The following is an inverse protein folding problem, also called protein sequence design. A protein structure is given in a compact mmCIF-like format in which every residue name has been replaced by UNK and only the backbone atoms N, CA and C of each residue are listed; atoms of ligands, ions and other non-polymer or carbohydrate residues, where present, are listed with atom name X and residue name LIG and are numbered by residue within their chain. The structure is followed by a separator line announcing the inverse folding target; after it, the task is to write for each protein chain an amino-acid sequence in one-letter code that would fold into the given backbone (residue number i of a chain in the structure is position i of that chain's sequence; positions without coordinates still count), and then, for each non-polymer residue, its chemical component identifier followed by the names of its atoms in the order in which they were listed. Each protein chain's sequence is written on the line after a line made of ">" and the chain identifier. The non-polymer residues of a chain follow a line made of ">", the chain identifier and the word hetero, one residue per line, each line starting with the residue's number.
data_IF_490210305840
#
_entry.id   IF_490210305840
#
_cell.length_a   1.000
_cell.length_b   1.000
_cell.length_c   1.000
_cell.angle_alpha   90.00
_cell.angle_beta   90.00
_cell.angle_gamma   90.00
#
_symmetry.space_group_name_H-M   'P 1'
#
loop_
_entity.id
_entity.type
_entity.pdbx_description
1 polymer ?
#
# COMPACT_ATOMS: atom_id res chain seq x y z
N UNK A 1 15.94 13.25 -3.07
CA UNK A 1 15.73 11.87 -3.24
C UNK A 1 16.19 10.88 -2.38
N UNK A 2 16.61 11.38 -1.08
CA UNK A 2 16.81 10.36 0.15
C UNK A 2 15.14 10.55 0.81
N UNK A 3 14.34 11.48 0.36
CA UNK A 3 12.92 11.16 1.02
C UNK A 3 12.00 10.66 0.72
N UNK A 4 12.21 10.09 -0.43
CA UNK A 4 11.00 9.22 -1.13
C UNK A 4 11.36 7.52 -0.85
N UNK A 5 12.56 7.49 -0.66
CA UNK A 5 12.90 6.24 -0.01
C UNK A 5 12.45 5.71 1.64
N UNK A 6 11.63 7.01 2.01
CA UNK A 6 11.61 6.52 3.46
C UNK A 6 9.95 6.22 4.11
N UNK A 7 9.54 6.77 2.65
CA UNK A 7 7.42 6.73 2.96
C UNK A 7 7.33 5.94 3.63
N UNK A 8 7.59 4.18 3.05
CA UNK A 8 7.27 3.09 3.67
C UNK A 8 8.11 2.30 4.89
N UNK A 9 7.24 3.61 6.16
CA UNK A 9 8.15 2.35 7.29
C UNK A 9 7.11 1.18 7.39
N UNK A 10 7.44 -0.01 6.55
CA UNK A 10 6.72 -1.30 6.68
C UNK A 10 7.24 -1.85 7.87
N UNK A 11 6.14 -1.60 9.11
CA UNK A 11 5.81 -2.51 9.88
C UNK A 11 5.90 -3.62 9.63
N UNK A 12 6.83 -4.30 10.11
CA UNK A 12 7.37 -5.84 9.50
C UNK A 12 6.13 -6.66 10.35
N UNK A 13 4.93 -7.15 9.33
CA UNK A 13 3.99 -7.71 9.79
C UNK A 13 4.51 -8.96 9.84
N UNK A 14 4.44 -9.69 11.33
CA UNK A 14 4.63 -10.72 11.93
C UNK A 14 4.14 -11.74 11.18
N UNK A 15 4.88 -12.74 10.53
CA UNK A 15 4.41 -13.50 10.10
C UNK A 15 4.04 -15.46 10.51
N UNK A 16 3.03 -15.84 10.54
CA UNK A 16 2.95 -17.16 10.82
C UNK A 16 2.62 -17.87 9.40
N UNK A 17 4.06 -18.93 9.22
CA UNK A 17 4.04 -19.39 8.43
C UNK A 17 3.35 -20.68 7.98
N UNK A 18 2.48 -20.79 7.26
CA UNK A 18 1.60 -22.52 7.04
C UNK A 18 1.98 -22.63 5.57
N UNK A 19 2.25 -23.28 5.14
CA UNK A 19 2.45 -23.54 3.46
C UNK A 19 1.14 -24.86 3.26
N UNK A 20 0.14 -24.17 2.81
CA UNK A 20 -1.05 -25.22 1.90
C UNK A 20 -1.37 -24.67 0.61
N UNK A 21 -1.39 -25.49 -0.60
CA UNK A 21 -1.71 -25.05 -1.87
C UNK A 21 -3.25 -25.42 -2.38
N UNK A 22 -3.63 -24.96 -2.23
CA UNK A 22 -5.32 -25.03 -3.22
C UNK A 22 -5.45 -24.55 -4.21
N UNK A 23 -5.88 -25.18 -5.34
CA UNK A 23 -6.32 -24.69 -6.59
C UNK A 23 -7.52 -23.74 -7.13
N UNK A 24 -8.01 -23.54 -7.89
CA UNK A 24 -9.34 -22.49 -8.00
C UNK A 24 -10.72 -22.86 -8.77
N UNK A 25 -11.55 -22.44 -8.12
CA UNK A 25 -13.17 -21.99 -9.26
C UNK A 25 -12.75 -20.84 -8.26
N UNK A 26 -14.11 -20.17 -9.55
CA UNK A 26 -14.61 -18.84 -8.43
C UNK A 26 -15.90 -19.15 -7.64
N UNK A 27 -15.20 -19.76 -6.53
CA UNK A 27 -15.98 -19.64 -5.40
C UNK A 27 -15.25 -18.63 -3.89
N UNK A 28 -16.75 -18.16 -2.99
CA UNK A 28 -15.95 -17.56 -2.52
C UNK A 28 -14.71 -18.33 -1.85
N UNK A 29 -13.49 -17.14 -1.20
CA UNK A 29 -12.58 -17.63 -0.15
C UNK A 29 -12.79 -18.41 0.92
N UNK A 30 -12.88 -18.89 1.56
CA UNK A 30 -13.37 -19.65 3.12
C UNK A 30 -11.94 -20.01 3.98
N UNK A 31 -11.92 -19.63 4.71
CA UNK A 31 -11.13 -20.73 5.83
C UNK A 31 -11.81 -21.23 6.80
N UNK A 32 -11.35 -21.96 7.88
CA UNK A 32 -11.97 -22.47 9.12
C UNK A 32 -10.94 -22.64 9.84
N UNK A 33 -9.53 -22.19 9.68
CA UNK A 33 -8.46 -21.93 10.38
C UNK A 33 -8.33 -20.24 10.50
N UNK A 34 -8.36 -19.74 11.59
CA UNK A 34 -7.92 -18.03 11.93
C UNK A 34 -6.77 -17.51 11.69
N UNK A 35 -5.41 -18.70 11.69
CA UNK A 35 -4.40 -18.38 11.41
C UNK A 35 -4.39 -18.38 9.54
N UNK A 36 -4.72 -19.21 8.86
CA UNK A 36 -4.75 -19.37 7.72
C UNK A 36 -5.26 -18.11 7.32
N UNK A 37 -6.51 -17.84 7.55
CA UNK A 37 -7.79 -16.57 7.28
C UNK A 37 -7.03 -14.94 7.64
N UNK A 38 -6.24 -15.15 8.68
CA UNK A 38 -5.10 -13.67 8.65
C UNK A 38 -3.91 -14.00 7.74
N UNK A 39 -3.36 -14.99 7.86
CA UNK A 39 -2.05 -15.37 6.96
C UNK A 39 -2.35 -14.85 5.33
N UNK A 40 -3.98 -15.18 4.70
CA UNK A 40 -4.21 -14.62 3.53
C UNK A 40 -4.41 -13.13 3.39
N UNK A 41 -5.11 -12.67 4.34
CA UNK A 41 -4.98 -11.08 4.39
C UNK A 41 -3.83 -11.00 4.27
N UNK A 42 -2.66 -11.26 5.54
CA UNK A 42 -1.43 -10.59 5.77
C UNK A 42 -0.57 -10.44 3.90
N UNK A 43 -0.43 -11.78 3.43
CA UNK A 43 0.21 -11.87 2.54
C UNK A 43 -0.26 -11.45 1.11
N UNK A 44 -2.01 -10.49 0.94
CA UNK A 44 -1.89 -9.67 0.09
C UNK A 44 -1.55 -8.67 0.68
N UNK A 45 -1.58 -8.14 2.08
CA UNK A 45 -1.08 -6.92 2.31
C UNK A 45 0.80 -6.66 2.16
N UNK A 46 1.26 -7.92 2.38
CA UNK A 46 2.53 -7.73 2.00
C UNK A 46 2.98 -7.78 0.36
N UNK A 47 1.90 -8.25 -0.49
CA UNK A 47 2.59 -8.12 -1.63
C UNK A 47 2.61 -7.01 -2.72
N UNK A 48 1.04 -6.27 -1.65
CA UNK A 48 0.80 -5.17 -1.74
C UNK A 48 1.74 -3.87 -1.40
N UNK A 49 2.82 -3.75 -0.20
CA UNK A 49 3.47 -3.10 0.44
C UNK A 49 4.88 -3.58 -0.23
N UNK A 50 5.17 -4.75 -0.92
CA UNK A 50 6.27 -4.60 -1.58
C UNK A 50 6.26 -3.96 -3.19
N UNK A 51 5.10 -3.94 -3.57
CA UNK A 51 4.84 -3.36 -4.79
C UNK A 51 5.18 -1.62 -4.59
N UNK A 52 4.60 -1.11 -3.80
CA UNK A 52 4.44 -0.23 -3.31
C UNK A 52 5.92 0.51 -3.09
N UNK A 53 6.85 -0.59 -2.54
CA UNK A 53 8.14 0.36 -2.46
C UNK A 53 9.03 0.18 -3.68
N UNK A 54 8.93 -1.00 -4.44
CA UNK A 54 9.48 -1.08 -5.66
C UNK A 54 9.33 0.16 -6.76
N UNK A 55 7.92 0.64 -6.60
CA UNK A 55 7.53 1.95 -6.97
C UNK A 55 7.88 3.14 -6.73
N UNK A 56 8.04 3.42 -5.76
CA UNK A 56 8.80 4.06 -4.93
C UNK A 56 10.35 4.60 -5.36
N UNK A 57 10.67 3.44 -5.42
CA UNK A 57 12.28 3.29 -5.43
C UNK A 57 12.34 3.41 -7.58
N UNK A 58 11.58 3.12 -8.25
CA UNK A 58 11.43 3.48 -9.58
C UNK A 58 11.41 4.85 -9.84
N UNK A 59 10.32 5.69 -8.84
CA UNK A 59 10.03 7.27 -9.34
C UNK A 59 11.18 7.68 -9.02
N UNK A 60 11.70 7.55 -7.31
CA UNK A 60 13.37 7.77 -7.21
C UNK A 60 13.88 7.49 -7.88
N UNK A 61 14.42 7.14 -8.86
CA UNK A 61 16.03 6.30 -9.74
C UNK A 61 15.67 6.37 -11.17
N UNK A 62 14.28 6.97 -11.86
CA UNK A 62 14.18 7.31 -12.91
C UNK A 62 14.18 9.00 -13.03
N UNK A 63 14.12 9.30 -14.70
CA UNK A 63 14.57 10.86 -15.01
C UNK A 63 12.97 9.97 -16.42
N UNK A 64 12.47 9.09 -16.60
CA UNK A 64 11.58 8.80 -17.65
C UNK A 64 9.97 9.22 -17.01
N UNK A 65 9.73 10.12 -17.02
CA UNK A 65 8.21 10.64 -16.50
C UNK A 65 7.32 9.40 -17.28
N UNK A 66 7.11 9.40 -18.03
CA UNK A 66 6.33 8.04 -19.28
C UNK A 66 6.34 6.74 -18.40
N UNK A 67 7.53 6.28 -18.42
CA UNK A 67 7.62 5.11 -17.91
C UNK A 67 7.18 4.94 -15.98
N UNK A 68 7.54 5.73 -15.46
CA UNK A 68 6.71 6.39 -14.24
C UNK A 68 5.73 6.10 -13.81
N UNK A 69 4.68 6.80 -14.91
CA UNK A 69 3.27 6.76 -14.81
C UNK A 69 2.78 5.22 -15.50
N UNK A 70 3.71 4.34 -16.20
CA UNK A 70 3.32 3.11 -16.55
C UNK A 70 3.40 2.38 -15.32
N UNK A 71 4.37 2.36 -14.37
CA UNK A 71 4.78 1.37 -13.47
C UNK A 71 3.93 2.02 -12.68
N UNK A 72 3.27 3.26 -12.44
CA UNK A 72 2.13 3.55 -11.22
C UNK A 72 0.76 3.33 -12.26
N UNK A 73 0.29 2.93 -12.83
CA UNK A 73 -0.39 2.42 -13.72
C UNK A 73 -1.22 0.98 -13.53
N UNK A 74 0.85 -0.25 -13.50
CA UNK A 74 0.22 -1.38 -12.96
C UNK A 74 0.63 -1.41 -11.64
N UNK A 75 1.06 -1.01 -11.01
CA UNK A 75 0.51 -0.85 -9.60
C UNK A 75 -1.00 -1.08 -8.94
N UNK A 76 -1.51 0.10 -9.53
CA UNK A 76 -2.72 0.62 -9.03
C UNK A 76 -3.65 -0.61 -9.90
N UNK A 77 -3.65 -1.16 -10.81
CA UNK A 77 -4.05 -2.10 -11.80
C UNK A 77 -4.16 -3.14 -10.51
N UNK A 78 -2.78 -3.94 -10.16
CA UNK A 78 -2.64 -4.65 -8.69
C UNK A 78 -2.95 -4.22 -7.39
N UNK A 79 -2.90 -3.36 -7.05
CA UNK A 79 -4.14 -2.82 -5.82
C UNK A 79 -5.80 -3.25 -6.50
N UNK A 80 -5.92 -2.72 -7.33
CA UNK A 80 -7.52 -2.91 -7.73
C UNK A 80 -7.79 -4.60 -7.76
N UNK A 81 -6.72 -5.35 -8.10
CA UNK A 81 -6.97 -7.17 -8.04
C UNK A 81 -7.03 -7.25 -6.96
N UNK A 82 -5.92 -6.98 -6.19
CA UNK A 82 -6.25 -7.44 -4.35
C UNK A 82 -7.29 -6.98 -3.69
N UNK A 83 -7.67 -6.24 -3.71
CA UNK A 83 -9.10 -5.46 -2.88
C UNK A 83 -10.22 -6.35 -4.18
N UNK A 84 -10.19 -6.80 -4.91
CA UNK A 84 -11.03 -7.58 -5.59
C UNK A 84 -10.98 -9.22 -4.74
N UNK A 85 -9.55 -9.42 -4.69
CA UNK A 85 -9.38 -10.89 -4.10
C UNK A 85 -10.08 -10.84 -2.70
N UNK A 86 -9.54 -9.59 -1.31
CA UNK A 86 -10.38 -9.66 -0.53
C UNK A 86 -11.63 -9.82 -0.19
N UNK A 87 -12.21 -8.95 -1.67
CA UNK A 87 -13.90 -8.53 -1.20
C UNK A 87 -14.80 -10.35 -1.45
N UNK A 88 -13.84 -11.39 -2.34
CA UNK A 88 -14.78 -12.28 -2.11
C UNK A 88 -13.52 -13.57 -0.95
N UNK A 89 -13.55 -12.79 -0.46
CA UNK A 89 -12.97 -13.35 1.33
C UNK A 89 -14.37 -13.23 2.35
N UNK A 90 -14.40 -14.35 2.30
CA UNK A 90 -15.47 -14.67 3.27
C UNK A 90 -15.64 -14.21 4.41
N UNK A 91 -16.65 -13.84 5.46
CA UNK A 91 -16.58 -13.42 7.01
C UNK A 91 -15.17 -15.08 7.60
N UNK A 92 -15.12 -14.69 8.39
CA UNK A 92 -14.55 -15.45 9.33
C UNK A 92 -15.73 -15.75 10.69
N UNK A 93 -15.90 -16.49 10.82
CA UNK A 93 -17.17 -17.21 11.73
C UNK A 93 -18.14 -16.25 11.93
N UNK A 94 -18.43 -15.15 10.80
CA UNK A 94 -19.48 -14.33 11.02
C UNK A 94 -18.96 -12.62 10.83
N UNK A 95 -18.05 -12.28 11.37
CA UNK A 95 -17.20 -11.39 11.50
C UNK A 95 -16.44 -11.17 10.40
N UNK A 96 -16.48 -9.96 9.93
CA UNK A 96 -15.73 -9.20 8.80
C UNK A 96 -14.35 -8.08 8.97
N UNK A 97 -14.38 -7.47 10.85
CA UNK A 97 -13.82 -6.80 10.48
C UNK A 97 -12.48 -6.50 10.23
N UNK A 98 -11.60 -7.40 9.99
CA UNK A 98 -10.07 -7.89 9.59
C UNK A 98 -10.30 -7.49 8.24
N UNK A 99 -10.60 -8.39 7.70
CA UNK A 99 -11.28 -8.04 5.85
C UNK A 99 -11.24 -6.80 5.62
N UNK A 100 -12.28 -6.48 6.26
CA UNK A 100 -12.71 -4.64 5.58
C UNK A 100 -11.85 -3.94 6.31
N UNK A 101 -10.86 -3.61 7.49
CA UNK A 101 -9.88 -3.18 7.74
C UNK A 101 -8.33 -3.31 6.72
N UNK A 102 -8.34 -4.14 6.30
CA UNK A 102 -7.69 -4.68 4.68
C UNK A 102 -8.00 -4.17 3.69
N UNK A 103 -9.23 -4.56 3.60
CA UNK A 103 -10.01 -3.39 2.47
C UNK A 103 -9.50 -2.10 2.14
N UNK A 104 -9.88 -1.56 3.73
CA UNK A 104 -9.40 0.08 4.34
C UNK A 104 -8.39 0.68 3.47
N UNK A 105 -7.24 -0.59 3.89
CA UNK A 105 -5.79 -0.47 3.98
C UNK A 105 -5.76 -0.18 2.18
N UNK A 106 -5.69 -1.05 1.48
CA UNK A 106 -5.83 -1.49 0.35
C UNK A 106 -5.90 -0.01 -0.93
N UNK A 107 -7.13 0.71 -0.03
CA UNK A 107 -8.24 1.15 -0.78
C UNK A 107 -7.22 2.33 -0.73
N UNK A 108 -6.79 2.82 0.41
CA UNK A 108 -5.95 4.48 1.13
C UNK A 108 -4.81 4.50 -0.21
N UNK A 109 -4.46 2.48 0.01
CA UNK A 109 -2.63 2.74 -0.90
C UNK A 109 -3.46 2.93 -2.76
N UNK A 110 -4.34 2.80 -2.96
CA UNK A 110 -5.01 3.18 -4.15
C UNK A 110 -5.40 4.80 -4.69
N UNK A 111 -5.78 5.44 -3.23
CA UNK A 111 -5.77 6.41 -3.21
C UNK A 111 -4.68 7.32 -3.52
N UNK A 112 -3.78 6.77 -2.69
CA UNK A 112 -2.24 7.81 -2.83
C UNK A 112 -1.50 7.35 -4.16
N UNK A 113 -1.78 6.18 -4.62
CA UNK A 113 -1.25 5.79 -6.16
C UNK A 113 -2.17 6.81 -7.60
N UNK A 114 -3.04 7.55 -7.06
CA UNK A 114 -3.89 8.16 -7.75
C UNK A 114 -3.67 9.61 -7.85
N UNK A 115 -3.93 9.92 -6.43
CA UNK A 115 -3.85 11.45 -6.37
C UNK A 115 -2.50 11.63 -6.13
N UNK A 116 -1.46 11.47 -4.97
CA UNK A 116 -0.60 11.56 -4.67
C UNK A 116 1.12 11.79 -5.45
N UNK A 117 0.61 10.27 -5.81
CA UNK A 117 2.27 9.83 -6.91
C UNK A 117 1.20 10.78 -8.00
N UNK A 118 0.50 11.31 -8.66
CA UNK A 118 0.57 11.80 -9.72
C UNK A 118 1.37 12.85 -9.91
N UNK A 119 0.91 13.83 -8.46
CA UNK A 119 1.72 14.97 -8.41
C UNK A 119 2.83 15.30 -7.76
N UNK A 120 3.40 13.91 -7.72
CA UNK A 120 4.92 13.68 -7.52
C UNK A 120 5.64 13.49 -9.23
N UNK A 121 4.77 12.74 -10.10
CA UNK A 121 4.94 12.86 -11.15
C UNK A 121 5.35 14.04 -12.38
N UNK A 122 3.92 14.64 -11.96
CA UNK A 122 4.24 16.17 -12.99
C UNK A 122 5.02 16.91 -11.72
N UNK A 123 4.99 16.92 -10.65
CA UNK A 123 6.41 17.90 -10.08
C UNK A 123 7.54 17.39 -10.80
N UNK A 124 8.42 15.94 -11.14
CA UNK A 124 9.75 15.80 -11.40
C UNK A 124 9.26 15.98 -12.89
N UNK A 125 8.51 15.79 -13.89
CA UNK A 125 8.64 15.89 -15.35
C UNK A 125 8.51 17.13 -15.24
N UNK A 126 7.81 18.21 -14.59
CA UNK A 126 7.73 19.79 -15.05
C UNK A 126 9.06 20.49 -14.74
N UNK A 127 10.18 19.51 -13.09
CA UNK A 127 11.33 20.01 -12.73
C UNK A 127 12.43 19.41 -13.71
N UNK A 128 12.14 18.57 -14.66
CA UNK A 128 12.93 17.83 -15.50
C UNK A 128 12.81 18.57 -16.58
N UNK A 129 12.00 19.15 -17.31
CA UNK A 129 11.87 19.40 -18.46
C UNK A 129 12.09 21.00 -18.30
N UNK A 130 11.63 21.64 -17.61
CA UNK A 130 11.25 23.16 -17.17
C UNK A 130 13.03 23.92 -16.60
N UNK A 131 13.68 22.86 -16.70
CA UNK A 131 15.27 22.77 -15.87
C UNK A 131 15.80 24.36 -15.76
N UNK A 132 16.27 24.85 -17.41
CA UNK A 132 16.33 25.74 -18.01
C UNK A 132 15.82 27.05 -17.98
N UNK A 133 14.55 26.79 -17.23
CA UNK A 133 13.20 28.06 -17.42
C UNK A 133 12.90 27.81 -15.58
N UNK A 134 13.19 27.38 -14.71
CA UNK A 134 12.57 27.72 -13.29
C UNK A 134 13.44 28.53 -13.14
N UNK A 135 12.76 29.75 -12.45
CA UNK A 135 13.51 30.53 -10.95
C UNK A 135 13.63 29.49 -9.90
N UNK A 136 14.28 30.45 -8.99
CA UNK A 136 14.65 30.04 -7.83
C UNK A 136 12.78 30.14 -7.05
N UNK A 137 12.20 30.89 -7.29
CA UNK A 137 10.68 30.57 -6.56
C UNK A 137 10.04 29.74 -6.78
N UNK A 138 9.80 29.80 -8.07
CA UNK A 138 9.10 28.13 -8.96
C UNK A 138 9.72 26.76 -8.15
N UNK A 139 11.09 27.01 -8.26
CA UNK A 139 11.65 25.74 -7.41
C UNK A 139 11.34 25.60 -6.20
N UNK A 140 11.30 26.74 -5.63
CA UNK A 140 10.89 26.57 -3.61
C UNK A 140 9.25 26.11 -3.62
N UNK A 141 8.79 26.42 -4.29
CA UNK A 141 7.31 26.28 -4.63
C UNK A 141 6.82 24.76 -4.82
N UNK A 142 7.51 23.96 -6.00
CA UNK A 142 7.96 22.72 -5.97
C UNK A 142 8.56 21.78 -4.55
N UNK A 143 9.37 22.56 -3.84
CA UNK A 143 9.65 21.80 -2.99
C UNK A 143 8.76 21.63 -1.92
N UNK A 144 8.20 22.76 -1.85
CA UNK A 144 7.35 22.71 -0.22
C UNK A 144 6.02 21.93 -1.21
N UNK A 145 5.42 22.14 -2.15
CA UNK A 145 4.21 21.20 -2.71
C UNK A 145 5.12 19.40 -2.19
N UNK A 146 6.21 19.15 -2.48
CA UNK A 146 7.13 17.90 -2.36
C UNK A 146 6.85 17.30 -0.98
N UNK A 147 7.45 18.31 0.09
CA UNK A 147 7.21 17.91 0.96
C UNK A 147 6.06 18.05 1.84
N UNK A 148 4.66 19.04 1.82
CA UNK A 148 3.73 18.93 2.27
C UNK A 148 3.03 17.80 1.50
N UNK A 149 3.13 17.32 0.58
CA UNK A 149 2.54 16.05 0.28
C UNK A 149 3.14 14.78 0.84
N UNK A 150 4.41 14.50 1.22
CA UNK A 150 4.80 13.47 1.87
C UNK A 150 4.54 13.34 2.96
N UNK A 151 5.03 15.02 4.03
CA UNK A 151 3.86 14.76 5.40
C UNK A 151 2.60 14.53 5.56
N UNK A 152 1.53 14.73 4.61
CA UNK A 152 0.68 14.36 5.27
C UNK A 152 -0.05 12.66 4.30
N UNK A 153 1.35 12.25 3.54
CA UNK A 153 0.95 10.94 3.40
C UNK A 153 1.58 10.08 4.65
N UNK A 154 2.51 10.02 5.22
CA UNK A 154 3.34 9.61 6.23
C UNK A 154 1.81 9.95 7.41
N UNK A 155 1.43 11.05 7.69
CA UNK A 155 0.32 11.40 8.76
C UNK A 155 -0.96 10.13 8.18
N UNK A 156 -0.72 9.94 7.29
CA UNK A 156 -2.61 9.35 6.83
C UNK A 156 -1.57 7.58 7.08
N UNK A 157 -0.82 7.34 6.70
CA UNK A 157 -0.07 6.07 6.68
C UNK A 157 -0.17 5.73 8.50
N UNK A 158 0.39 6.16 9.44
CA UNK A 158 0.84 6.09 10.73
C UNK A 158 -0.37 5.86 11.42
N UNK A 159 -1.40 6.71 10.90
CA UNK A 159 -2.91 6.30 11.92
C UNK A 159 -3.69 4.84 11.60
N UNK A 160 -3.43 4.82 9.92
CA UNK A 160 -4.13 3.59 9.26
C UNK A 160 -2.92 2.43 9.65
N UNK A 161 -2.10 2.13 10.03
CA UNK A 161 -0.77 0.99 10.69
C UNK A 161 -1.22 0.82 11.93
N UNK A 162 -1.76 1.87 12.95
CA UNK A 162 -1.57 2.09 14.25
C UNK A 162 -3.24 0.74 14.37
N UNK A 163 -4.45 1.65 13.90
CA UNK A 163 -5.54 0.92 13.60
C UNK A 163 -5.47 -0.53 12.81
N UNK A 164 -4.92 -1.16 11.35
CA UNK A 164 -4.43 -2.31 11.25
C UNK A 164 -4.01 -3.12 12.37
N UNK A 165 -3.02 -2.65 12.89
CA UNK A 165 -2.53 -3.38 13.82
C UNK A 165 -3.12 -3.63 15.09
N UNK A 166 -4.50 -2.75 15.50
CA UNK A 166 -5.07 -2.88 16.91
C UNK A 166 -6.21 -3.83 16.39
N UNK A 167 -6.31 -4.04 15.24
CA UNK A 167 -7.22 -4.93 14.44
C UNK A 167 -7.12 -6.20 14.31
N UNK A 168 -5.79 -6.51 13.73
CA UNK A 168 -4.80 -7.80 13.69
C UNK A 168 -4.40 -8.71 15.30
N UNK A 169 -4.38 -7.58 16.26
CA UNK A 169 -4.01 -8.07 17.71
C UNK A 169 -5.37 -8.17 18.43
N UNK A 170 -6.56 -7.87 17.94
CA UNK A 170 -7.90 -8.06 18.46
C UNK A 170 -8.55 -9.24 17.89
N UNK A 171 -7.87 -9.71 16.70
CA UNK A 171 -8.44 -10.51 15.93
C UNK A 171 -7.63 -11.50 16.52
N UNK A 172 -6.56 -12.07 16.73
CA UNK A 172 -5.30 -12.83 17.37
C UNK A 172 -5.68 -12.98 18.83
N UNK A 173 -6.47 -12.31 19.55
CA UNK A 173 -6.45 -12.73 20.76
C UNK A 173 -8.33 -13.35 20.79
N UNK A 174 -9.42 -12.76 20.07
CA UNK A 174 -10.54 -13.07 20.07
C UNK A 174 -10.64 -14.82 19.31
N UNK A 175 -8.78 -15.33 18.93
CA UNK A 175 -9.13 -16.76 17.59
C UNK A 175 -7.98 -17.50 18.24
N UNK A 176 -7.44 -16.95 20.19
CA UNK A 176 -6.25 -17.48 20.55
C UNK A 176 -5.05 -17.99 19.46
N UNK A 177 -4.85 -16.73 18.68
CA UNK A 177 -3.67 -16.65 18.39
C UNK A 177 -2.42 -16.07 18.78
N UNK A 178 -1.22 -16.92 18.73
CA UNK A 178 0.11 -15.93 18.86
C UNK A 178 0.56 -15.11 17.78
N UNK A 179 0.81 -13.73 18.38
CA UNK A 179 1.39 -12.73 17.49
C UNK A 179 3.26 -13.19 17.53
N UNK A 180 3.90 -13.64 16.93
CA UNK A 180 5.22 -13.14 16.94
C UNK A 180 6.27 -12.34 16.72
#
# INVERSE_FOLDING_TARGET
>A
MKLIKQIFSIIIIISISSCSNSGKKANLISFKDPVEYNNYIVDIQRDVAMKLLFFGETMGNSEDGEFIKNEGYKLLKHINKKISELKRLDKFRGESYLKDAAIEQLMFYRSVVINEYRELVEIIIETNEMADELDDDKYDEYAQRLVKTLENLDRKEAILDDKILQIQIRFANENYMELQ
#
